data_IF_738227665362
#
_entry.id   IF_738227665362
#
_cell.length_a   1.000
_cell.length_b   1.000
_cell.length_c   1.000
_cell.angle_alpha   90.00
_cell.angle_beta   90.00
_cell.angle_gamma   90.00
#
_symmetry.space_group_name_H-M   'P 1'
#
loop_
_entity.id
_entity.type
_entity.pdbx_description
1 polymer ?
#
# COMPACT_ATOMS: atom_id res chain seq x y z
N UNK A 1 2.07 17.62 15.91
CA UNK A 1 0.77 16.95 14.81
C UNK A 1 0.68 15.92 15.47
N UNK A 2 -0.25 15.03 16.20
CA UNK A 2 -0.74 13.77 17.03
C UNK A 2 -1.20 13.13 16.02
N UNK A 3 -0.95 11.62 15.97
CA UNK A 3 -1.20 11.19 15.32
C UNK A 3 -1.28 9.81 16.66
N UNK A 4 -2.88 9.64 17.10
CA UNK A 4 -3.54 8.70 18.11
C UNK A 4 -3.11 7.53 17.83
N UNK A 5 -2.57 6.95 16.17
CA UNK A 5 -1.95 5.52 15.71
C UNK A 5 -1.34 5.15 15.01
N UNK A 6 0.04 4.22 15.86
CA UNK A 6 1.67 3.99 14.96
C UNK A 6 1.76 4.87 13.94
N UNK A 7 3.19 4.34 13.22
CA UNK A 7 3.72 4.81 12.47
C UNK A 7 3.25 4.86 11.01
N UNK A 8 3.18 6.12 10.26
CA UNK A 8 2.67 6.02 8.72
C UNK A 8 2.52 4.97 8.42
N UNK A 9 1.58 4.39 7.67
CA UNK A 9 1.55 3.20 6.64
C UNK A 9 1.51 3.88 5.27
N UNK A 10 2.15 2.87 4.51
CA UNK A 10 1.70 3.10 2.80
C UNK A 10 0.39 3.52 2.04
N UNK A 11 -0.46 2.63 2.73
CA UNK A 11 -1.62 2.41 2.26
C UNK A 11 -2.11 3.53 2.39
N UNK A 12 -2.13 4.36 3.55
CA UNK A 12 -2.69 5.29 4.61
C UNK A 12 -2.49 6.50 3.87
N UNK A 13 -1.41 6.97 3.28
CA UNK A 13 -0.18 8.01 2.37
C UNK A 13 -0.79 7.86 1.47
N UNK A 14 -0.90 6.90 0.54
CA UNK A 14 -1.11 6.66 -0.85
C UNK A 14 -2.72 7.02 -0.91
N UNK A 15 -3.36 6.83 0.00
CA UNK A 15 -4.84 7.28 0.03
C UNK A 15 -5.31 8.90 0.00
N UNK A 16 -4.56 9.15 1.34
CA UNK A 16 -4.55 10.48 1.45
C UNK A 16 -4.28 11.38 0.19
N UNK A 17 -2.95 10.94 -0.53
CA UNK A 17 -2.44 11.31 -1.49
C UNK A 17 -3.38 11.19 -2.84
N UNK A 18 -4.21 10.69 -3.18
CA UNK A 18 -5.40 10.19 -4.30
C UNK A 18 -4.40 9.47 -4.91
N UNK A 19 -3.51 8.75 -4.91
CA UNK A 19 -2.63 7.86 -5.55
C UNK A 19 -3.29 6.65 -5.97
N UNK A 20 -3.64 6.25 -7.17
CA UNK A 20 -3.86 5.00 -7.81
C UNK A 20 -3.43 4.34 -7.41
N UNK A 21 -4.33 3.13 -6.52
CA UNK A 21 -3.62 1.81 -6.26
C UNK A 21 -4.83 0.54 -6.68
N UNK A 22 -3.94 -0.72 -6.59
CA UNK A 22 -4.37 -2.01 -7.17
C UNK A 22 -3.87 -2.70 -5.66
N UNK A 23 -4.41 -3.79 -5.81
CA UNK A 23 -3.76 -4.35 -4.91
C UNK A 23 -4.00 -6.51 -5.29
N UNK A 24 -3.10 -7.40 -5.08
CA UNK A 24 -3.40 -8.73 -4.75
C UNK A 24 -2.93 -9.10 -3.56
N UNK A 25 -4.42 -9.81 -3.32
CA UNK A 25 -4.73 -10.16 -1.39
C UNK A 25 -4.14 -8.72 -0.24
N UNK A 26 -3.04 -9.26 -0.11
CA UNK A 26 -3.03 -8.27 1.27
C UNK A 26 -1.27 -7.43 0.46
N UNK A 27 -0.99 -7.16 -0.84
CA UNK A 27 -0.12 -6.92 -1.31
C UNK A 27 -0.74 -5.29 -2.48
N UNK A 28 0.08 -4.60 -1.88
CA UNK A 28 -0.37 -3.19 -2.28
C UNK A 28 0.36 -2.91 -3.56
N UNK A 29 -0.69 -2.53 -4.82
CA UNK A 29 0.27 -1.76 -5.83
C UNK A 29 0.36 -0.48 -6.26
N UNK A 30 1.55 0.08 -6.53
CA UNK A 30 1.28 1.60 -6.46
C UNK A 30 1.96 2.02 -7.99
N UNK A 31 1.65 3.14 -8.19
CA UNK A 31 2.49 3.36 -9.75
C UNK A 31 4.14 3.84 -9.39
N UNK A 32 5.25 3.51 -10.03
CA UNK A 32 6.62 4.40 -9.61
C UNK A 32 6.56 5.73 -9.86
N UNK A 33 6.27 6.40 -9.12
CA UNK A 33 6.03 8.09 -9.44
C UNK A 33 7.40 8.76 -8.50
N UNK A 34 7.49 10.09 -8.95
CA UNK A 34 8.23 10.61 -7.55
C UNK A 34 7.62 10.85 -6.25
N UNK A 35 6.74 10.68 -6.29
CA UNK A 35 5.58 11.05 -5.02
C UNK A 35 5.30 9.99 -4.63
N UNK A 36 5.28 8.67 -5.01
CA UNK A 36 5.03 7.46 -4.20
C UNK A 36 6.83 6.85 -3.75
N UNK A 37 7.81 7.22 -4.78
CA UNK A 37 9.25 7.23 -4.15
C UNK A 37 9.21 7.62 -2.91
N UNK A 38 8.37 8.82 -2.54
CA UNK A 38 8.64 9.79 -1.50
C UNK A 38 7.80 9.14 -0.18
N UNK A 39 6.73 8.50 -0.96
CA UNK A 39 5.65 7.77 0.07
C UNK A 39 6.47 6.72 0.58
N UNK A 40 6.97 6.17 -0.21
CA UNK A 40 7.85 4.40 0.40
C UNK A 40 9.36 5.38 1.19
N UNK A 41 9.66 5.94 1.02
CA UNK A 41 10.78 6.98 1.82
C UNK A 41 9.83 7.29 3.42
N UNK A 42 8.98 8.00 3.07
CA UNK A 42 8.26 8.53 4.52
C UNK A 42 7.83 7.74 5.26
N UNK A 43 7.08 6.08 4.97
CA UNK A 43 6.94 5.04 5.50
C UNK A 43 7.88 3.99 6.29
N UNK A 44 9.34 4.67 5.45
CA UNK A 44 10.60 3.45 6.25
C UNK A 44 9.87 2.26 5.35
N UNK A 45 9.47 2.24 4.02
CA UNK A 45 9.29 1.32 3.59
C UNK A 45 10.26 0.83 2.48
N UNK A 46 11.31 -0.02 3.09
CA UNK A 46 12.24 -0.53 2.09
C UNK A 46 12.09 -1.97 1.26
N UNK A 47 10.75 -2.18 1.82
CA UNK A 47 10.78 -3.97 1.07
C UNK A 47 9.45 -3.51 -0.19
N UNK A 48 10.32 -3.57 -1.48
CA UNK A 48 9.27 -3.27 -2.61
C UNK A 48 9.67 -3.60 -3.36
N UNK A 49 9.28 -4.20 -4.97
CA UNK A 49 9.49 -4.26 -6.51
C UNK A 49 8.83 -3.67 -7.37
N UNK A 50 9.61 -3.34 -8.36
CA UNK A 50 8.99 -2.86 -9.24
C UNK A 50 8.61 -4.01 -10.52
N UNK A 51 7.80 -3.72 -11.19
CA UNK A 51 7.42 -4.48 -11.96
C UNK A 51 6.28 -3.58 -13.09
N UNK A 52 6.46 -4.35 -14.53
CA UNK A 52 5.51 -3.90 -15.58
C UNK A 52 4.09 -4.06 -15.15
N UNK A 53 3.15 -2.89 -15.03
CA UNK A 53 1.77 -3.28 -15.17
C UNK A 53 1.53 -3.79 -16.54
N UNK A 54 0.70 -4.51 -16.79
CA UNK A 54 -0.17 -5.29 -18.00
C UNK A 54 -1.53 -4.44 -17.91
N UNK A 55 -1.70 -3.83 -17.40
CA UNK A 55 -3.50 -3.46 -17.13
C UNK A 55 -3.36 -2.07 -18.45
N UNK A 56 -2.44 -1.28 -17.73
CA UNK A 56 -2.50 0.29 -17.55
C UNK A 56 -1.12 0.68 -18.49
N UNK A 57 -0.34 -0.28 -18.43
CA UNK A 57 1.14 0.31 -18.11
C UNK A 57 2.48 0.75 -18.02
N UNK A 58 3.03 0.99 -17.57
CA UNK A 58 3.91 1.49 -16.87
C UNK A 58 4.55 0.50 -16.00
N UNK A 59 5.63 1.63 -14.64
CA UNK A 59 6.33 0.40 -13.86
C UNK A 59 5.88 0.95 -12.33
N UNK A 60 5.43 -0.33 -11.93
CA UNK A 60 4.26 -0.31 -10.74
C UNK A 60 5.63 -0.70 -9.97
N UNK A 61 5.56 -0.07 -8.33
CA UNK A 61 5.48 -1.28 -7.07
C UNK A 61 5.20 -1.94 -6.48
N UNK A 62 4.98 -3.26 -6.68
CA UNK A 62 4.42 -4.29 -5.52
C UNK A 62 5.16 -3.91 -4.22
N UNK A 63 4.21 -3.63 -2.88
CA UNK A 63 4.77 -3.28 -2.13
C UNK A 63 4.04 -4.54 -0.94
N UNK A 64 4.67 -5.31 -0.53
CA UNK A 64 4.04 -7.01 0.35
C UNK A 64 3.65 -6.20 1.35
N UNK A 65 2.34 -6.85 1.38
CA UNK A 65 1.43 -6.75 2.93
C UNK A 65 0.89 -5.40 3.44
N UNK A 66 1.18 -4.36 2.34
CA UNK A 66 0.72 -2.84 3.21
C UNK A 66 -0.36 -2.93 1.94
N UNK A 67 -1.64 -3.67 1.46
CA UNK A 67 -3.04 -3.15 1.36
C UNK A 67 -3.77 -3.15 2.64
N UNK A 68 -4.28 -2.35 3.60
CA UNK A 68 -4.47 -2.42 4.54
C UNK A 68 -6.22 -3.14 4.65
N UNK A 69 -7.21 -2.51 3.94
CA UNK A 69 -8.00 -3.63 3.31
C UNK A 69 -8.36 -4.81 3.64
N UNK A 70 -7.39 -5.57 3.10
CA UNK A 70 -7.27 -7.56 3.64
C UNK A 70 -7.00 -7.44 5.16
N UNK A 71 -6.34 -6.62 5.84
CA UNK A 71 -6.40 -7.42 6.98
C UNK A 71 -7.33 -7.02 7.99
N UNK A 72 -8.52 -5.68 7.87
CA UNK A 72 -9.74 -5.49 8.23
C UNK A 72 -10.73 -6.08 8.10
N UNK A 73 -10.39 -6.81 6.54
CA UNK A 73 -11.36 -7.60 6.39
C UNK A 73 -11.12 -8.99 7.16
N UNK A 74 -9.95 -9.40 7.38
CA UNK A 74 -9.94 -10.54 8.29
C UNK A 74 -10.11 -10.40 9.87
N UNK A 75 -9.95 -9.86 10.44
CA UNK A 75 -10.31 -8.95 11.69
C UNK A 75 -11.67 -9.22 11.94
N UNK A 76 -12.78 -8.63 10.86
CA UNK A 76 -13.90 -9.19 11.01
C UNK A 76 -14.48 -10.32 10.61
N UNK A 77 -13.43 -11.48 10.75
CA UNK A 77 -14.04 -12.72 10.30
C UNK A 77 -14.17 -13.34 12.13
N UNK A 78 -15.79 -14.12 12.12
CA UNK A 78 -15.38 -14.48 13.28
C UNK A 78 -15.22 -15.76 13.04
N UNK A 79 -14.54 -16.46 13.92
CA UNK A 79 -13.70 -18.09 14.15
C UNK A 79 -14.68 -18.75 13.78
N UNK A 80 -14.81 -19.66 12.83
CA UNK A 80 -15.97 -20.88 12.55
C UNK A 80 -15.85 -21.65 13.85
N UNK A 81 -17.09 -22.00 14.37
CA UNK A 81 -17.58 -23.11 15.55
C UNK A 81 -16.94 -24.02 15.66
#
# INVERSE_FOLDING_TARGET
MDTPNGPPRVYDECLAAGIPMANHYSDLYIPATDETRAILKKCDCITYRPFRNQVEGGTWYDVPFAYLPYWEAAQTRKPLP
#
